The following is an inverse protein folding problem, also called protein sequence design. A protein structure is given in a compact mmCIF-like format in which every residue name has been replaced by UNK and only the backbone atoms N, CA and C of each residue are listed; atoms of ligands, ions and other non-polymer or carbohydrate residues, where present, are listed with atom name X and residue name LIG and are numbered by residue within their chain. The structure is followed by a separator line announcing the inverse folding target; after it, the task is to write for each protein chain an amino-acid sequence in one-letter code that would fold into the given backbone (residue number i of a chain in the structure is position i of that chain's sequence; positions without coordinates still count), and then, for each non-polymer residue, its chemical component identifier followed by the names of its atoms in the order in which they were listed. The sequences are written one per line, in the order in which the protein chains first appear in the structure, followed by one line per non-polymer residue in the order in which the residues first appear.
data_IF_280726970041
#
_entry.id   IF_280726970041
#
_cell.length_a   1.000
_cell.length_b   1.000
_cell.length_c   1.000
_cell.angle_alpha   90.00
_cell.angle_beta   90.00
_cell.angle_gamma   90.00
#
_symmetry.space_group_name_H-M   'P 1'
#
loop_
_entity.id
_entity.type
_entity.pdbx_description
1 polymer ?
#
# COMPACT_ATOMS: atom_id res chain seq x y z
N UNK A 1 -3.90 15.89 5.06
CA UNK A 1 -3.50 15.04 4.09
C UNK A 1 -5.01 13.69 4.32
N UNK A 2 -5.74 13.46 3.72
CA UNK A 2 -6.58 11.95 3.72
C UNK A 2 -6.59 10.99 2.94
N UNK A 3 -5.22 10.30 3.13
CA UNK A 3 -4.61 9.03 2.71
C UNK A 3 -6.08 7.63 2.72
N UNK A 4 -5.90 7.60 1.33
CA UNK A 4 -7.20 6.69 1.15
C UNK A 4 -6.86 5.98 -0.04
N UNK A 5 -7.69 4.47 0.91
CA UNK A 5 -6.82 3.20 -0.24
C UNK A 5 -7.43 3.00 -1.94
N UNK A 6 -6.61 3.09 -2.50
CA UNK A 6 -7.07 3.17 -4.27
C UNK A 6 -6.10 1.99 -4.65
N UNK A 7 -6.95 1.40 -5.71
CA UNK A 7 -5.91 1.19 -6.80
C UNK A 7 -4.78 1.39 -7.32
N UNK A 8 -3.66 0.32 -7.64
CA UNK A 8 -2.13 1.01 -7.92
C UNK A 8 -1.57 1.98 -6.57
N UNK A 9 -2.11 2.16 -5.52
CA UNK A 9 -1.52 2.70 -3.83
C UNK A 9 -0.94 1.56 -2.92
N UNK A 10 -0.58 1.65 -2.29
CA UNK A 10 0.25 0.75 -1.59
C UNK A 10 -0.47 1.04 0.07
N UNK A 11 -0.62 -0.25 0.65
CA UNK A 11 -0.75 -0.25 2.05
C UNK A 11 -0.10 -1.35 2.67
N UNK A 12 0.02 -0.82 4.19
CA UNK A 12 0.56 -1.89 5.09
C UNK A 12 -0.80 -2.74 5.58
N UNK A 13 -0.58 -3.97 6.08
CA UNK A 13 -1.11 -4.84 6.57
C UNK A 13 -1.25 -4.98 8.01
N UNK A 14 -2.05 -4.60 8.66
CA UNK A 14 -2.06 -4.54 10.06
C UNK A 14 -2.60 -5.02 10.96
N UNK A 15 -3.66 -6.07 10.67
CA UNK A 15 -4.24 -7.17 11.27
C UNK A 15 -4.87 -8.33 10.26
N UNK A 16 -4.58 -9.23 9.79
CA UNK A 16 -4.58 -9.93 8.40
C UNK A 16 -5.14 -11.22 9.30
N UNK A 17 -5.75 -11.95 8.21
CA UNK A 17 -6.95 -12.74 8.73
C UNK A 17 -5.60 -14.02 8.65
N UNK A 18 -4.44 -13.97 8.10
CA UNK A 18 -3.22 -14.45 7.29
C UNK A 18 -2.26 -13.96 8.91
N UNK A 19 -1.52 -14.75 9.92
CA UNK A 19 -0.55 -13.78 10.55
C UNK A 19 0.73 -13.60 9.91
N UNK A 20 0.88 -14.80 9.21
CA UNK A 20 2.19 -14.64 8.16
C UNK A 20 2.17 -12.95 7.42
N UNK A 21 1.31 -12.61 6.72
CA UNK A 21 0.85 -11.18 6.73
C UNK A 21 1.23 -9.76 7.61
N UNK A 22 1.46 -9.87 8.45
CA UNK A 22 1.13 -8.71 9.56
C UNK A 22 2.48 -8.33 9.26
N UNK A 23 2.18 -6.55 9.18
CA UNK A 23 3.72 -5.57 8.94
C UNK A 23 4.48 -5.78 7.72
N UNK A 24 3.65 -6.45 6.28
CA UNK A 24 3.96 -6.51 5.13
C UNK A 24 3.64 -5.19 4.45
N UNK A 25 3.79 -4.93 3.69
CA UNK A 25 3.43 -3.98 2.78
C UNK A 25 3.06 -4.51 1.11
N UNK A 26 2.14 -3.46 0.15
CA UNK A 26 1.95 -4.13 -0.89
C UNK A 26 1.22 -3.47 -1.66
N UNK A 27 1.04 -3.94 -3.36
CA UNK A 27 0.37 -2.76 -3.57
C UNK A 27 -1.29 -3.05 -4.17
N UNK A 28 -1.96 -2.44 -3.58
CA UNK A 28 -3.46 -2.40 -3.71
C UNK A 28 -3.99 -2.82 -5.54
N UNK A 29 -3.99 -3.87 -5.88
CA UNK A 29 -4.63 -4.22 -7.73
C UNK A 29 -6.07 -3.80 -7.59
N UNK A 30 -7.29 -4.70 -6.94
CA UNK A 30 -8.49 -3.53 -6.95
C UNK A 30 -9.08 -4.14 -5.54
N UNK A 31 -10.57 -3.81 -5.61
CA UNK A 31 -11.44 -4.14 -4.56
C UNK A 31 -12.48 -4.44 -4.94
N UNK A 32 -12.68 -5.83 -3.91
CA UNK A 32 -13.49 -6.84 -4.14
C UNK A 32 -14.15 -7.03 -2.80
N UNK A 33 -15.57 -5.62 -2.80
CA UNK A 33 -16.68 -5.81 -1.74
C UNK A 33 -15.71 -5.17 -0.44
N UNK A 34 -15.88 -5.36 0.71
CA UNK A 34 -14.65 -4.99 1.69
C UNK A 34 -13.01 -5.87 1.71
N UNK A 35 -12.80 -6.12 1.09
CA UNK A 35 -11.71 -6.74 0.86
C UNK A 35 -10.95 -6.12 -0.48
N UNK A 36 -9.36 -5.85 -0.37
CA UNK A 36 -8.42 -5.76 -1.53
C UNK A 36 -7.75 -6.89 -2.12
N UNK A 37 -7.98 -7.10 -3.08
CA UNK A 37 -6.78 -7.97 -3.81
C UNK A 37 -5.54 -7.20 -3.76
N UNK A 38 -4.58 -7.99 -3.38
CA UNK A 38 -3.05 -7.37 -2.92
C UNK A 38 -2.01 -7.65 -3.69
N UNK A 39 -1.02 -7.43 -4.30
CA UNK A 39 0.47 -7.86 -4.56
C UNK A 39 1.65 -7.57 -3.40
N UNK A 40 1.91 -8.92 -2.48
CA UNK A 40 2.43 -8.93 -1.48
C UNK A 40 3.32 -9.88 -1.75
N UNK A 41 4.77 -9.63 -2.27
CA UNK A 41 6.45 -10.00 -2.47
C UNK A 41 5.95 -10.93 -3.90
N UNK A 42 5.31 -10.04 -4.70
CA UNK A 42 5.28 -11.30 -6.02
C UNK A 42 3.80 -12.19 -5.96
N UNK A 43 2.98 -12.27 -4.58
CA UNK A 43 2.21 -13.81 -4.67
C UNK A 43 0.99 -12.84 -3.94
N UNK A 44 -0.04 -13.12 -4.50
CA UNK A 44 -1.33 -12.20 -4.77
C UNK A 44 -2.28 -12.84 -3.37
N UNK A 45 -2.67 -11.82 -2.37
CA UNK A 45 -3.86 -11.95 -1.33
C UNK A 45 -4.60 -11.07 -1.42
N UNK A 46 -5.94 -11.84 -0.91
CA UNK A 46 -7.16 -10.95 -0.59
C UNK A 46 -6.66 -11.11 0.94
N UNK A 47 -7.20 -8.94 1.15
CA UNK A 47 -6.66 -8.84 2.80
C UNK A 47 -8.33 -7.86 2.95
N UNK A 48 -8.97 -7.47 4.38
CA UNK A 48 -10.03 -6.97 4.18
C UNK A 48 -9.05 -5.49 4.29
N UNK A 49 -9.67 -4.83 4.05
CA UNK A 49 -9.94 -3.08 3.60
C UNK A 49 -9.61 -2.79 5.43
N UNK A 50 -10.55 -3.52 6.28
CA UNK A 50 -9.94 -2.47 8.46
C UNK A 50 -9.07 -3.49 8.77
N UNK A 51 -8.15 -4.00 7.55
CA UNK A 51 -7.15 -4.33 8.12
C UNK A 51 -5.65 -3.51 7.11
N UNK A 52 -6.02 -2.66 6.88
CA UNK A 52 -5.13 -1.85 5.92
C UNK A 52 -5.05 -0.38 6.33
N UNK A 53 -3.79 -0.21 6.33
CA UNK A 53 -3.29 1.21 6.41
C UNK A 53 -2.97 1.94 5.34
N UNK A 54 -3.38 2.90 4.34
CA UNK A 54 -3.11 3.30 3.12
C UNK A 54 -1.52 3.86 3.37
N UNK A 55 -0.64 3.69 2.71
CA UNK A 55 1.35 4.11 2.41
C UNK A 55 1.06 5.37 1.50
N UNK A 56 0.33 5.36 0.60
CA UNK A 56 -0.48 6.43 -0.43
C UNK A 56 -0.01 7.81 0.00
N UNK A 57 1.17 8.37 -0.01
CA UNK A 57 1.62 9.46 0.80
C UNK A 57 3.02 9.67 1.22
N UNK A 58 3.96 8.35 1.29
CA UNK A 58 5.07 8.00 1.59
C UNK A 58 5.56 7.73 -0.03
N UNK A 59 5.85 8.84 -0.69
CA UNK A 59 6.56 8.67 -2.28
C UNK A 59 8.24 9.12 -2.30
N UNK A 60 8.97 8.30 -2.01
CA UNK A 60 10.34 8.13 -1.89
C UNK A 60 10.51 8.74 -3.08
N UNK A 61 10.38 8.93 -4.08
CA UNK A 61 10.51 9.21 -5.58
C UNK A 61 9.87 10.60 -6.00
N UNK A 62 9.29 11.00 -4.83
CA UNK A 62 9.05 12.70 -4.74
C UNK A 62 10.04 13.04 -3.85
N UNK A 63 10.82 12.83 -2.76
CA UNK A 63 12.14 13.01 -2.24
C UNK A 63 12.92 13.03 -2.93
N UNK A 64 13.30 11.83 -3.71
CA UNK A 64 14.56 11.58 -4.84
C UNK A 64 14.27 13.01 -5.83
N UNK A 65 13.05 13.20 -6.48
CA UNK A 65 12.79 14.69 -7.64
C UNK A 65 12.51 15.85 -7.23
N UNK A 66 13.02 15.58 -5.66
CA UNK A 66 13.11 17.61 -5.23
C UNK A 66 14.41 17.44 -4.91
N UNK A 67 15.04 16.28 -4.83
CA UNK A 67 16.32 16.76 -4.46
C UNK A 67 17.67 16.81 -5.67
N UNK A 68 16.79 16.17 -6.97
CA UNK A 68 17.31 16.61 -8.31
C UNK A 68 17.65 17.88 -8.78
N UNK A 69 16.17 18.54 -8.51
CA UNK A 69 15.70 19.94 -8.83
C UNK A 69 16.29 21.26 -7.78
N UNK A 70 17.26 20.81 -6.98
CA UNK A 70 18.00 21.81 -6.11
C UNK A 70 19.34 21.82 -6.41
N UNK A 71 19.80 21.27 -7.55
CA UNK A 71 21.32 20.93 -8.08
C UNK A 71 21.46 21.12 -9.80
N UNK A 72 20.26 21.51 -9.99
CA UNK A 72 20.43 22.60 -11.63
C UNK A 72 20.06 24.08 -11.43
#
# INVERSE_FOLDING_TARGET
MNFTLKAGGRALILMPERPNLVGRSGQLIRRADENWLMLVEGNRYSVSEKSLMPLDGFNPNVAASIELRKMA
#
